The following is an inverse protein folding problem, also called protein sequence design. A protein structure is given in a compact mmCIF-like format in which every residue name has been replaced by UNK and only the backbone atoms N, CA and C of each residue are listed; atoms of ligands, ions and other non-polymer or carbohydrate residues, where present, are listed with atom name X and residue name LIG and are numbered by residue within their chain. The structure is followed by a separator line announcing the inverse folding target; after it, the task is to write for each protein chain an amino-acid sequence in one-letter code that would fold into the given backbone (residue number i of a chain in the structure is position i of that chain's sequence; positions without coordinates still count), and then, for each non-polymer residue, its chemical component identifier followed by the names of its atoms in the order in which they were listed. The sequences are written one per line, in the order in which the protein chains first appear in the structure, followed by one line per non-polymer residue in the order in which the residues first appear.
data_IF_019805107001
#
_entry.id   IF_019805107001
#
_cell.length_a   1.000
_cell.length_b   1.000
_cell.length_c   1.000
_cell.angle_alpha   90.00
_cell.angle_beta   90.00
_cell.angle_gamma   90.00
#
_symmetry.space_group_name_H-M   'P 1'
#
loop_
_entity.id
_entity.type
_entity.pdbx_description
1 polymer ?
#
# COMPACT_ATOMS: atom_id res chain seq x y z
N UNK A 1 5.31 19.13 1.09
CA UNK A 1 5.10 17.88 1.18
C UNK A 1 4.68 17.84 -0.66
N UNK A 2 4.40 17.09 -1.16
CA UNK A 2 4.29 17.15 -2.58
C UNK A 2 2.61 16.37 -2.35
N UNK A 3 1.36 16.48 -3.51
CA UNK A 3 0.29 16.86 -3.05
C UNK A 3 0.28 15.17 -3.09
N UNK A 4 0.74 14.25 -3.83
CA UNK A 4 0.74 12.52 -4.01
C UNK A 4 0.99 12.30 -2.74
N UNK A 5 1.81 12.67 -2.27
CA UNK A 5 2.58 12.16 -0.75
C UNK A 5 2.01 12.99 0.36
N UNK A 6 1.25 13.85 0.36
CA UNK A 6 0.06 14.31 0.90
C UNK A 6 -1.03 13.14 1.06
N UNK A 7 -1.71 12.64 -0.37
CA UNK A 7 -3.14 11.53 -0.13
C UNK A 7 -2.12 10.23 0.35
N UNK A 8 -0.87 10.17 0.93
CA UNK A 8 -0.80 8.89 0.68
C UNK A 8 -0.73 8.91 2.02
N UNK A 9 0.00 10.00 2.71
CA UNK A 9 -0.22 9.87 3.88
C UNK A 9 -1.50 10.05 4.73
N UNK A 10 -2.18 10.72 4.23
CA UNK A 10 -4.24 10.49 4.81
C UNK A 10 -4.82 9.50 4.39
N UNK A 11 -4.03 8.48 3.54
CA UNK A 11 -4.69 7.45 3.28
C UNK A 11 -4.54 6.18 4.36
N UNK A 12 -2.77 6.05 4.79
CA UNK A 12 -2.35 5.27 6.15
C UNK A 12 -2.75 5.86 6.97
N UNK A 13 -2.65 7.02 7.61
CA UNK A 13 -3.63 7.75 9.23
C UNK A 13 -5.00 7.26 8.95
N UNK A 14 -6.03 7.34 7.83
CA UNK A 14 -7.08 6.08 7.91
C UNK A 14 -7.00 4.82 8.03
N UNK A 15 -6.02 4.59 7.61
CA UNK A 15 -5.52 2.82 8.43
C UNK A 15 -5.35 2.69 9.14
N UNK A 16 -4.33 3.53 10.20
CA UNK A 16 -3.66 3.00 11.57
C UNK A 16 -4.59 3.50 12.83
N UNK A 17 -5.14 4.33 12.33
CA UNK A 17 -5.76 5.53 13.46
C UNK A 17 -7.54 4.61 13.60
N UNK A 18 -7.66 4.92 15.32
CA UNK A 18 -9.10 4.03 15.52
C UNK A 18 -10.31 4.77 14.76
N UNK A 19 -11.01 4.11 14.17
CA UNK A 19 -12.17 4.46 13.18
C UNK A 19 -13.06 4.96 14.19
N UNK A 20 -14.14 5.90 14.00
CA UNK A 20 -13.78 7.13 13.19
C UNK A 20 -13.02 7.74 13.49
N UNK A 21 -12.12 8.74 12.64
CA UNK A 21 -11.38 9.60 12.69
C UNK A 21 -11.79 10.76 12.38
N UNK A 22 -11.89 11.68 13.44
CA UNK A 22 -12.33 13.65 13.33
C UNK A 22 -11.42 13.89 11.89
N UNK A 23 -12.15 14.74 11.31
CA UNK A 23 -10.65 15.65 10.26
C UNK A 23 -10.12 16.52 11.11
N UNK A 24 -10.04 17.27 12.60
CA UNK A 24 -9.00 17.67 13.03
C UNK A 24 -7.91 16.66 13.50
N UNK A 25 -8.28 15.60 13.79
CA UNK A 25 -7.13 14.50 13.94
C UNK A 25 -6.72 14.42 12.72
N UNK A 26 -7.04 13.79 11.83
CA UNK A 26 -6.20 13.63 10.26
C UNK A 26 -5.51 14.84 9.76
N UNK A 27 -6.02 15.72 10.36
CA UNK A 27 -5.44 17.25 9.46
C UNK A 27 -3.93 17.77 10.23
N UNK A 28 -4.26 17.67 11.78
CA UNK A 28 -3.34 16.87 12.41
C UNK A 28 -1.82 16.14 12.22
N UNK A 29 -2.63 15.00 11.67
CA UNK A 29 -1.27 13.99 11.35
C UNK A 29 -1.10 13.92 9.97
N UNK A 30 -1.68 14.76 9.06
CA UNK A 30 -1.08 15.20 7.75
C UNK A 30 -0.67 16.57 7.38
N UNK A 31 -0.38 17.30 8.46
CA UNK A 31 0.00 18.71 8.76
C UNK A 31 -0.53 19.57 7.37
N UNK A 32 -1.92 19.45 7.92
CA UNK A 32 -2.58 20.49 6.38
C UNK A 32 -3.82 21.10 6.94
N UNK A 33 -4.37 22.08 6.53
CA UNK A 33 -5.48 22.61 7.71
C UNK A 33 -7.17 21.50 6.96
N UNK A 34 -7.98 21.46 8.05
CA UNK A 34 -9.13 20.79 7.38
C UNK A 34 -9.72 20.99 5.99
N UNK A 35 -9.68 22.15 5.57
CA UNK A 35 -10.01 22.79 4.29
C UNK A 35 -9.43 21.75 3.39
N UNK A 36 -8.11 21.74 3.25
CA UNK A 36 -7.31 21.29 2.94
C UNK A 36 -7.32 19.46 2.70
N UNK A 37 -7.69 19.48 4.16
CA UNK A 37 -8.07 17.95 4.24
C UNK A 37 -9.36 17.46 3.55
N UNK A 38 -10.25 18.18 3.42
CA UNK A 38 -11.79 17.83 2.67
C UNK A 38 -11.49 17.49 1.26
N UNK A 39 -10.61 18.44 0.89
CA UNK A 39 -10.31 18.63 -0.83
C UNK A 39 -9.55 17.04 -0.88
N UNK A 40 -8.50 16.52 0.16
CA UNK A 40 -8.14 15.54 -0.27
C UNK A 40 -8.83 14.37 -0.27
N UNK A 41 -9.73 14.00 0.95
CA UNK A 41 -10.89 13.39 1.03
C UNK A 41 -11.27 13.11 -0.52
N UNK A 42 -11.87 14.07 -0.76
CA UNK A 42 -12.62 14.52 -2.50
C UNK A 42 -11.61 13.56 -3.59
N UNK A 43 -10.42 14.50 -3.23
CA UNK A 43 -9.64 13.48 -4.51
C UNK A 43 -9.10 11.70 -3.85
N UNK A 44 -9.05 11.69 -2.90
CA UNK A 44 -9.33 9.86 -2.44
C UNK A 44 -10.25 9.05 -2.98
N UNK A 45 -11.48 9.97 -3.25
CA UNK A 45 -13.11 9.57 -2.88
C UNK A 45 -13.20 9.35 -5.01
N UNK A 46 -12.40 10.30 -5.70
CA UNK A 46 -12.56 10.42 -6.68
C UNK A 46 -11.50 9.43 -7.17
N UNK A 47 -10.47 9.39 -6.54
CA UNK A 47 -9.84 8.45 -6.74
C UNK A 47 -9.90 6.77 -6.34
N UNK A 48 -11.44 6.57 -6.22
CA UNK A 48 -11.90 5.38 -5.96
C UNK A 48 -11.14 4.88 -4.51
N UNK A 49 -11.03 5.25 -3.37
CA UNK A 49 -11.09 5.14 -1.99
C UNK A 49 -12.58 4.97 -1.37
N UNK A 50 -12.84 4.39 -0.79
CA UNK A 50 -14.26 3.79 0.03
C UNK A 50 -14.02 4.89 1.22
N UNK A 51 -13.94 6.00 1.18
CA UNK A 51 -13.87 6.53 2.86
C UNK A 51 -15.47 6.89 2.75
N UNK A 52 -16.05 6.64 4.42
CA UNK A 52 -17.31 6.56 4.62
C UNK A 52 -17.13 7.89 5.73
N UNK A 53 -18.09 8.33 5.93
CA UNK A 53 -18.18 9.58 6.56
C UNK A 53 -18.60 10.92 6.29
N UNK A 54 -18.65 11.91 6.94
CA UNK A 54 -18.90 13.61 7.24
C UNK A 54 -17.89 14.13 7.81
N UNK A 55 -17.96 15.54 7.14
CA UNK A 55 -17.47 16.73 8.86
C UNK A 55 -18.73 16.25 9.69
N UNK A 56 -17.77 16.37 10.73
CA UNK A 56 -18.34 16.38 12.49
C UNK A 56 -19.02 15.04 12.57
N UNK A 57 -19.03 13.74 11.68
CA UNK A 57 -18.81 12.68 12.12
C UNK A 57 -17.77 11.75 12.31
N UNK A 58 -16.90 12.16 11.54
CA UNK A 58 -15.14 11.43 11.34
C UNK A 58 -15.44 10.78 10.02
N UNK A 59 -14.19 10.30 10.01
CA UNK A 59 -14.35 9.07 8.89
C UNK A 59 -13.35 8.15 9.24
N UNK A 60 -13.31 7.13 8.34
CA UNK A 60 -13.16 5.80 8.19
C UNK A 60 -12.94 4.69 6.71
N UNK A 61 -11.75 4.64 6.60
CA UNK A 61 -11.52 3.94 5.39
C UNK A 61 -11.96 2.70 5.08
N UNK A 62 -13.29 2.76 4.52
CA UNK A 62 -14.16 1.13 4.22
C UNK A 62 -12.87 0.46 3.34
N UNK A 63 -12.48 -1.04 4.33
CA UNK A 63 -11.66 -1.49 3.44
C UNK A 63 -12.46 -2.41 2.69
N UNK A 64 -12.25 -1.90 1.39
CA UNK A 64 -12.24 -2.60 0.47
C UNK A 64 -11.54 -4.30 0.26
N UNK A 65 -11.37 -5.09 1.28
CA UNK A 65 -10.97 -5.80 1.28
C UNK A 65 -9.88 -6.66 -0.10
N UNK A 66 -10.44 -5.94 -1.43
CA UNK A 66 -10.09 -6.06 -2.86
C UNK A 66 -8.45 -5.36 -2.75
N UNK A 67 -7.97 -4.12 -1.53
CA UNK A 67 -6.86 -3.77 -1.71
C UNK A 67 -5.79 -4.39 -0.38
N UNK A 68 -5.07 -4.87 -0.86
CA UNK A 68 -4.12 -5.39 0.19
C UNK A 68 -2.98 -4.87 0.90
N UNK A 69 -2.88 -5.15 1.93
CA UNK A 69 -2.04 -4.35 2.90
C UNK A 69 -0.57 -3.59 2.69
N UNK A 70 -0.42 -2.35 2.17
CA UNK A 70 1.29 -1.89 1.83
C UNK A 70 1.77 -2.56 0.48
N UNK A 71 1.01 -1.95 -0.70
CA UNK A 71 2.10 -1.45 -2.11
C UNK A 71 3.73 -1.63 -1.62
N UNK A 72 4.42 -2.46 -1.60
CA UNK A 72 5.68 -2.20 -1.59
C UNK A 72 5.97 -1.49 -2.81
N UNK A 73 6.74 -0.34 -2.56
CA UNK A 73 7.15 0.40 -3.77
C UNK A 73 8.13 -0.71 -4.57
N UNK A 74 8.93 0.21 -5.67
CA UNK A 74 9.31 -0.35 -6.85
C UNK A 74 10.69 -1.40 -6.07
N UNK A 75 11.20 -0.33 -5.35
CA UNK A 75 12.85 -0.95 -4.66
C UNK A 75 13.00 -2.01 -3.28
N UNK A 76 11.76 -2.28 -2.64
CA UNK A 76 11.58 -2.87 -1.89
C UNK A 76 10.35 -3.98 -2.80
N UNK A 77 10.18 -4.18 -3.61
CA UNK A 77 10.21 -5.56 -4.64
C UNK A 77 10.96 -6.03 -5.37
N UNK A 78 12.08 -5.28 -5.59
CA UNK A 78 13.39 -5.40 -6.39
C UNK A 78 13.68 -6.46 -5.25
N UNK A 79 14.46 -5.69 -3.85
CA UNK A 79 14.67 -6.01 -2.63
C UNK A 79 14.48 -7.89 -2.44
N UNK A 80 13.06 -7.77 -2.42
CA UNK A 80 12.32 -8.89 -1.77
C UNK A 80 12.77 -10.13 -2.82
N UNK A 81 12.12 -9.68 -4.35
CA UNK A 81 12.33 -10.65 -5.17
C UNK A 81 14.26 -11.51 -5.43
N UNK A 82 14.91 -10.41 -5.17
CA UNK A 82 16.28 -10.57 -4.93
C UNK A 82 16.55 -11.81 -3.46
N UNK A 83 16.11 -11.28 -2.83
CA UNK A 83 16.64 -11.60 -1.29
C UNK A 83 15.86 -13.39 -1.38
N UNK A 84 14.60 -12.94 -1.94
CA UNK A 84 13.68 -14.62 -1.86
C UNK A 84 14.70 -15.60 -2.98
N UNK A 85 15.52 -14.83 -4.21
CA UNK A 85 16.00 -15.66 -5.18
C UNK A 85 17.69 -16.34 -4.30
N UNK A 86 17.88 -15.76 -3.42
CA UNK A 86 19.21 -15.75 -2.69
C UNK A 86 19.04 -17.04 -2.07
N UNK A 87 17.71 -16.75 -0.90
CA UNK A 87 17.13 -17.93 -0.72
C UNK A 87 16.86 -19.18 -0.81
N UNK A 88 16.59 -19.04 -2.03
CA UNK A 88 16.12 -20.18 -3.23
C UNK A 88 17.48 -20.85 -3.71
N UNK A 89 18.38 -20.37 -3.67
CA UNK A 89 20.28 -20.81 -4.06
C UNK A 89 20.99 -21.34 -3.02
N UNK A 90 20.77 -20.87 -2.17
CA UNK A 90 21.52 -21.14 -1.03
C UNK A 90 21.04 -21.37 0.47
N UNK A 91 19.61 -21.86 0.37
CA UNK A 91 18.86 -22.24 1.70
C UNK A 91 18.86 -23.44 1.37
N UNK A 92 18.24 -24.31 2.63
CA UNK A 92 17.74 -25.43 2.78
C UNK A 92 16.91 -25.78 1.81
N UNK A 93 16.68 -27.22 1.82
CA UNK A 93 15.54 -27.40 0.65
C UNK A 93 13.95 -27.28 0.86
N UNK A 94 13.73 -26.56 2.45
CA UNK A 94 12.35 -26.13 2.77
C UNK A 94 11.98 -24.99 3.03
N UNK A 95 13.30 -23.63 3.16
CA UNK A 95 13.34 -22.83 2.85
C UNK A 95 13.76 -22.20 0.95
N UNK A 96 14.02 -22.86 0.37
CA UNK A 96 13.91 -22.78 -1.13
C UNK A 96 12.27 -22.85 -1.57
N UNK A 97 12.16 -23.82 -0.84
CA UNK A 97 10.18 -24.13 -1.43
C UNK A 97 9.46 -23.44 -1.09
N UNK A 98 9.95 -22.79 0.13
CA UNK A 98 8.86 -21.43 0.71
C UNK A 98 9.17 -20.09 0.10
N UNK A 99 10.30 -20.49 -0.34
CA UNK A 99 10.54 -19.00 -1.31
C UNK A 99 9.93 -18.97 -2.74
N UNK A 100 9.74 -20.05 -3.28
CA UNK A 100 9.02 -20.34 -4.56
C UNK A 100 7.46 -19.87 -3.89
N UNK A 101 7.08 -20.57 -3.29
CA UNK A 101 5.87 -20.05 -2.43
C UNK A 101 5.39 -18.69 -1.80
N UNK A 102 6.46 -18.18 -1.60
CA UNK A 102 6.14 -16.76 -1.57
C UNK A 102 6.65 -15.91 -2.25
N UNK A 103 6.88 -15.95 -3.45
CA UNK A 103 7.41 -15.32 -4.69
C UNK A 103 5.95 -15.34 -5.60
N UNK A 104 5.44 -16.81 -6.04
CA UNK A 104 3.88 -16.96 -6.15
C UNK A 104 3.05 -15.63 -5.59
N UNK A 105 3.22 -15.65 -4.03
CA UNK A 105 2.04 -15.21 -3.65
C UNK A 105 2.02 -13.68 -3.68
N UNK A 106 3.30 -13.17 -4.05
CA UNK A 106 3.65 -11.67 -3.81
C UNK A 106 3.66 -11.64 -5.70
N UNK A 107 3.89 -12.25 -6.20
CA UNK A 107 3.38 -12.00 -7.39
C UNK A 107 1.79 -12.33 -8.23
N UNK A 108 1.05 -12.51 -7.35
CA UNK A 108 -0.20 -12.84 -7.23
C UNK A 108 -1.32 -11.77 -7.16
N UNK A 109 -0.63 -10.69 -5.92
CA UNK A 109 -0.45 -9.22 -5.56
C UNK A 109 -0.48 -7.95 -6.80
N UNK A 110 -0.16 -8.13 -7.37
CA UNK A 110 0.27 -7.40 -8.36
C UNK A 110 -0.45 -6.71 -9.51
N UNK A 111 -0.63 -6.06 -10.24
CA UNK A 111 -1.10 -5.55 -10.94
C UNK A 111 -0.63 -5.99 -12.25
N UNK A 112 -1.01 -6.77 -13.24
CA UNK A 112 -0.36 -7.55 -14.28
C UNK A 112 0.73 -7.07 -15.23
N UNK A 113 0.62 -5.54 -14.90
CA UNK A 113 1.59 -4.70 -15.98
C UNK A 113 3.05 -5.00 -14.94
N UNK A 114 2.69 -5.12 -13.48
CA UNK A 114 4.45 -5.25 -12.59
C UNK A 114 4.48 -6.72 -12.59
N UNK A 115 3.08 -7.49 -12.71
CA UNK A 115 4.13 -8.71 -12.72
C UNK A 115 5.25 -9.35 -13.91
N UNK A 116 4.52 -8.69 -15.34
CA UNK A 116 5.45 -9.11 -16.14
C UNK A 116 6.98 -8.29 -15.80
N UNK A 117 7.14 -7.06 -15.18
CA UNK A 117 8.49 -6.40 -15.28
C UNK A 117 9.17 -7.55 -14.16
N UNK A 118 8.72 -7.88 -12.76
CA UNK A 118 9.32 -8.59 -12.23
C UNK A 118 9.55 -10.14 -12.54
N UNK A 119 8.66 -10.48 -13.30
CA UNK A 119 9.29 -12.32 -14.19
C UNK A 119 9.95 -11.72 -15.17
N UNK A 120 10.53 -10.89 -15.78
CA UNK A 120 11.67 -10.39 -16.05
C UNK A 120 13.18 -10.05 -15.39
N UNK A 121 12.63 -9.28 -14.12
CA UNK A 121 14.08 -9.19 -13.25
C UNK A 121 14.41 -10.57 -12.64
N UNK A 122 13.57 -12.05 -12.64
CA UNK A 122 14.23 -12.86 -11.93
C UNK A 122 14.83 -13.78 -13.11
N UNK A 123 14.78 -13.57 -14.51
CA UNK A 123 15.40 -14.09 -15.67
C UNK A 123 16.77 -13.56 -15.81
N UNK A 124 16.89 -12.57 -15.03
CA UNK A 124 18.49 -11.53 -15.87
C UNK A 124 19.34 -11.94 -14.46
N UNK A 125 19.43 -12.57 -13.46
CA UNK A 125 20.35 -13.11 -12.15
C UNK A 125 20.71 -14.49 -12.58
#
# INVERSE_FOLDING_TARGET
MSRPERLFRLLNALRVLPKPVTAARLAIETEVSERTLYRDIESLRAGGALIDGAPGLGYALTEDSALPPQTFDRIEMEALVVGLSDVRQRGDPRLAQAADSALAKIAATLPKRLQRQILHATHMV
#
